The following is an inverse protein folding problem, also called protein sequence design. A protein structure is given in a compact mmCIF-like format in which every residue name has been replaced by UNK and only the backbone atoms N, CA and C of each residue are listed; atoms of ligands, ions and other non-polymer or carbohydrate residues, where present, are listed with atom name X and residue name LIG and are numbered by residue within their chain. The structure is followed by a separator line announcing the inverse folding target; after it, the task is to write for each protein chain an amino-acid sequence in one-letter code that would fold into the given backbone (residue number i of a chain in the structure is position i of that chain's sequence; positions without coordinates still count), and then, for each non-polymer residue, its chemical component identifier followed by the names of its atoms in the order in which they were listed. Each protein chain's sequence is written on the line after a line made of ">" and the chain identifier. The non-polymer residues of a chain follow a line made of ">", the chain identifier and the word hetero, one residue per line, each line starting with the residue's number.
data_IF_018227657839
#
_entry.id   IF_018227657839
#
_cell.length_a   1.000
_cell.length_b   1.000
_cell.length_c   1.000
_cell.angle_alpha   90.00
_cell.angle_beta   90.00
_cell.angle_gamma   90.00
#
_symmetry.space_group_name_H-M   'P 1'
#
loop_
_entity.id
_entity.type
_entity.pdbx_description
1 polymer ?
#
# COMPACT_ATOMS: atom_id res chain seq x y z
N UNK A 1 26.78 1.13 -9.43
CA UNK A 1 26.59 -0.32 -10.00
C UNK A 1 25.21 -0.78 -9.43
N UNK A 2 24.40 -0.93 -10.93
CA UNK A 2 23.07 -1.80 -10.25
C UNK A 2 23.08 -2.86 -9.81
N UNK A 3 21.74 -2.91 -8.58
CA UNK A 3 21.74 -4.03 -8.01
C UNK A 3 21.31 -5.52 -9.00
N UNK A 4 20.90 -5.02 -9.57
CA UNK A 4 19.96 -6.12 -10.51
C UNK A 4 21.62 -7.01 -11.17
N UNK A 5 21.53 -8.47 -10.48
CA UNK A 5 22.19 -9.59 -10.81
C UNK A 5 21.92 -9.82 -12.08
N UNK A 6 22.96 -9.31 -13.28
CA UNK A 6 22.12 -9.27 -14.42
C UNK A 6 23.18 -10.83 -14.91
N UNK A 7 24.37 -11.38 -14.56
CA UNK A 7 24.76 -12.50 -14.27
C UNK A 7 24.15 -13.99 -13.78
N UNK A 8 23.30 -13.57 -12.63
CA UNK A 8 22.47 -14.35 -12.09
C UNK A 8 21.62 -14.56 -12.65
N UNK A 9 20.59 -13.59 -13.29
CA UNK A 9 19.62 -13.37 -13.97
C UNK A 9 19.64 -14.25 -15.25
N UNK A 10 21.21 -14.29 -16.16
CA UNK A 10 21.52 -14.51 -17.21
C UNK A 10 22.12 -16.26 -17.07
N UNK A 11 22.40 -16.38 -16.00
CA UNK A 11 23.12 -18.01 -15.15
C UNK A 11 21.05 -19.01 -15.54
N UNK A 12 20.60 -18.21 -14.36
CA UNK A 12 18.95 -18.84 -14.24
C UNK A 12 18.28 -19.00 -15.65
N UNK A 13 18.23 -17.99 -16.23
CA UNK A 13 17.45 -17.88 -17.71
C UNK A 13 16.00 -17.52 -17.16
N UNK A 14 15.91 -17.05 -17.93
CA UNK A 14 14.40 -16.02 -17.65
C UNK A 14 13.55 -16.86 -17.95
N UNK A 15 13.24 -17.92 -18.25
CA UNK A 15 12.38 -19.41 -18.19
C UNK A 15 12.41 -20.01 -17.24
N UNK A 16 13.06 -20.23 -16.01
CA UNK A 16 13.54 -20.45 -15.07
C UNK A 16 12.81 -19.40 -14.05
N UNK A 17 13.13 -18.18 -13.98
CA UNK A 17 12.40 -17.23 -13.08
C UNK A 17 10.83 -16.75 -13.15
N UNK A 18 10.89 -17.07 -14.91
CA UNK A 18 9.15 -16.67 -15.11
C UNK A 18 8.81 -18.02 -14.85
N UNK A 19 8.76 -18.94 -14.46
CA UNK A 19 8.31 -20.33 -13.84
C UNK A 19 8.02 -20.37 -12.26
N UNK A 20 9.55 -19.88 -11.90
CA UNK A 20 9.37 -19.88 -10.28
C UNK A 20 8.31 -18.96 -10.08
N UNK A 21 8.18 -17.37 -10.84
CA UNK A 21 7.47 -16.23 -10.09
C UNK A 21 5.85 -17.12 -10.74
N UNK A 22 5.61 -17.98 -11.60
CA UNK A 22 4.12 -18.25 -11.82
C UNK A 22 3.93 -19.76 -10.75
N UNK A 23 4.55 -19.99 -9.90
CA UNK A 23 4.91 -20.86 -8.90
C UNK A 23 4.15 -20.49 -7.61
N UNK A 24 4.33 -18.89 -7.37
CA UNK A 24 4.81 -17.98 -6.18
C UNK A 24 3.55 -17.21 -5.83
N UNK A 25 2.27 -17.80 -5.29
CA UNK A 25 1.15 -17.61 -4.67
C UNK A 25 1.86 -16.04 -4.30
N UNK A 26 0.95 -14.78 -4.96
CA UNK A 26 1.80 -13.63 -4.04
C UNK A 26 0.94 -13.55 -2.39
N UNK A 27 1.81 -12.98 -1.16
CA UNK A 27 1.42 -13.33 -0.23
C UNK A 27 -0.18 -12.34 -0.33
N UNK A 28 -0.85 -13.04 0.54
CA UNK A 28 -2.59 -12.34 0.57
C UNK A 28 -2.33 -10.78 1.58
N UNK A 29 -2.77 -10.04 0.99
CA UNK A 29 -2.43 -8.84 1.84
C UNK A 29 -3.31 -8.86 3.07
N UNK A 30 -2.84 -8.80 4.43
CA UNK A 30 -2.88 -9.08 5.57
C UNK A 30 -2.17 -8.27 6.54
N UNK A 31 -2.47 -7.98 7.78
CA UNK A 31 -1.62 -7.11 9.24
C UNK A 31 -0.51 -7.56 8.88
N UNK A 32 0.77 -7.13 8.79
CA UNK A 32 1.88 -7.54 9.03
C UNK A 32 2.67 -7.54 8.18
N UNK A 33 3.99 -7.34 8.10
CA UNK A 33 5.11 -6.82 6.84
C UNK A 33 6.05 -8.22 7.57
N UNK A 34 7.04 -8.90 6.53
CA UNK A 34 8.10 -9.80 6.51
C UNK A 34 8.71 -9.37 7.64
N UNK A 35 9.69 -10.27 7.92
CA UNK A 35 10.74 -10.10 8.79
C UNK A 35 12.20 -8.94 7.90
N UNK A 36 12.01 -10.03 6.55
CA UNK A 36 12.97 -9.36 5.73
C UNK A 36 12.89 -8.04 5.21
N UNK A 37 11.74 -7.86 5.33
CA UNK A 37 11.64 -6.16 4.98
C UNK A 37 11.63 -5.12 5.92
N UNK A 38 11.69 -5.87 7.32
CA UNK A 38 11.62 -5.03 8.40
C UNK A 38 13.25 -4.77 8.60
N UNK A 39 14.22 -5.53 8.29
CA UNK A 39 15.62 -5.56 8.59
C UNK A 39 16.12 -5.64 7.17
N UNK A 40 15.91 -5.08 6.31
CA UNK A 40 16.21 -4.72 4.53
C UNK A 40 17.35 -4.02 5.12
N UNK A 41 18.51 -4.74 3.81
CA UNK A 41 19.92 -4.10 3.65
C UNK A 41 19.76 -3.01 2.70
N UNK A 42 19.74 -1.26 3.16
CA UNK A 42 19.62 -0.39 2.44
C UNK A 42 20.74 -0.20 1.41
N UNK A 43 20.20 -0.54 0.65
CA UNK A 43 21.22 -0.46 -0.48
C UNK A 43 21.29 0.70 -1.97
N UNK A 44 20.97 1.87 -1.26
CA UNK A 44 20.74 3.18 -2.24
C UNK A 44 21.55 4.07 -1.52
N UNK A 45 22.77 3.61 -0.97
CA UNK A 45 23.87 4.29 0.07
C UNK A 45 25.17 4.12 -0.29
N UNK A 46 26.17 4.69 -0.46
CA UNK A 46 27.50 4.71 -1.27
C UNK A 46 28.40 3.35 -0.33
N UNK A 47 29.22 2.34 -0.62
CA UNK A 47 29.54 1.02 0.16
C UNK A 47 30.36 1.16 1.58
N UNK A 48 30.66 2.80 1.43
CA UNK A 48 31.50 2.72 2.69
C UNK A 48 30.42 3.46 3.98
N UNK A 49 29.21 3.76 3.84
CA UNK A 49 28.50 3.91 4.61
C UNK A 49 27.96 2.44 5.13
N UNK A 50 28.76 1.97 6.42
CA UNK A 50 27.77 0.92 7.46
C UNK A 50 26.97 1.37 7.50
N UNK A 51 25.75 0.13 6.83
CA UNK A 51 24.31 0.57 6.98
C UNK A 51 23.82 -0.96 8.06
N UNK A 52 23.29 0.25 9.01
CA UNK A 52 22.57 -0.71 10.45
C UNK A 52 21.12 -1.02 9.23
N UNK A 53 20.79 -2.00 9.86
CA UNK A 53 19.22 -3.02 9.57
C UNK A 53 18.10 -1.73 9.14
N UNK A 54 17.78 -1.81 7.72
CA UNK A 54 16.65 -0.47 7.75
C UNK A 54 15.09 -1.42 7.17
N UNK A 55 14.36 -0.55 8.01
CA UNK A 55 12.79 -0.82 8.32
C UNK A 55 11.92 -0.57 7.15
N UNK A 56 11.75 -1.27 6.18
CA UNK A 56 10.93 -0.55 5.36
C UNK A 56 9.71 -0.17 5.99
N UNK A 57 8.97 -0.76 6.83
CA UNK A 57 7.47 -0.75 7.56
C UNK A 57 7.68 0.86 8.33
N UNK A 58 8.37 0.94 9.10
CA UNK A 58 9.03 2.03 9.31
C UNK A 58 8.91 3.35 8.78
N UNK A 59 9.69 2.99 7.87
CA UNK A 59 10.55 4.13 6.78
C UNK A 59 8.75 4.60 5.79
N UNK A 60 8.02 3.49 5.71
CA UNK A 60 7.02 3.86 4.64
C UNK A 60 5.51 4.67 5.52
N UNK A 61 5.46 4.73 6.99
CA UNK A 61 4.35 5.68 7.83
C UNK A 61 5.35 6.64 8.32
N UNK A 62 6.55 6.60 8.10
CA UNK A 62 7.41 8.17 8.22
C UNK A 62 6.99 8.99 7.09
N UNK A 63 7.32 8.46 6.01
CA UNK A 63 7.10 9.07 4.58
C UNK A 63 6.18 9.85 4.28
N UNK A 64 4.55 8.83 4.85
CA UNK A 64 3.50 9.49 4.52
C UNK A 64 3.07 10.57 5.31
N UNK A 65 3.69 10.71 6.63
CA UNK A 65 4.08 11.90 7.73
C UNK A 65 4.90 12.98 7.26
N UNK A 66 5.39 12.52 6.40
CA UNK A 66 6.74 13.79 6.22
C UNK A 66 6.08 14.29 5.01
N UNK A 67 5.51 13.35 3.96
CA UNK A 67 4.70 14.19 2.77
C UNK A 67 3.15 15.05 3.16
N UNK A 68 2.67 14.69 4.32
CA UNK A 68 1.56 15.23 4.95
C UNK A 68 0.83 15.02 3.99
N UNK A 69 0.70 13.63 3.82
CA UNK A 69 -0.54 12.61 3.58
C UNK A 69 -1.04 12.63 4.68
N UNK A 70 -2.65 12.71 4.50
CA UNK A 70 -3.87 12.56 5.21
C UNK A 70 -4.13 11.56 6.02
N UNK A 71 -4.19 11.19 6.84
CA UNK A 71 -4.72 10.25 7.85
C UNK A 71 -5.75 9.53 7.26
N UNK A 72 -6.35 7.73 7.16
CA UNK A 72 -6.72 7.51 6.64
C UNK A 72 -8.26 7.75 7.03
N UNK A 73 -8.76 7.71 8.02
CA UNK A 73 -10.53 8.71 8.08
C UNK A 73 -10.34 10.07 7.51
N UNK A 74 -9.40 10.74 7.36
CA UNK A 74 -9.14 12.42 6.77
C UNK A 74 -8.98 11.76 5.43
N UNK A 75 -8.79 10.67 4.81
CA UNK A 75 -8.63 10.82 3.19
C UNK A 75 -10.23 10.38 2.82
N UNK A 76 -10.73 9.29 3.87
CA UNK A 76 -12.16 8.78 3.46
C UNK A 76 -13.11 10.17 3.62
N UNK A 77 -13.34 10.99 4.46
CA UNK A 77 -13.68 12.66 4.26
C UNK A 77 -13.37 12.89 3.10
N UNK A 78 -12.23 13.48 2.86
CA UNK A 78 -11.85 14.04 1.65
C UNK A 78 -12.55 13.44 0.37
N UNK A 79 -12.22 12.14 0.29
CA UNK A 79 -13.19 11.39 -1.05
C UNK A 79 -14.81 11.49 -0.93
N UNK A 80 -15.29 11.49 0.04
CA UNK A 80 -16.66 11.86 0.50
C UNK A 80 -17.23 13.47 -0.27
N UNK A 81 -16.30 14.32 0.48
CA UNK A 81 -16.58 15.77 -0.38
C UNK A 81 -16.31 15.95 -1.87
N UNK A 82 -15.96 14.80 -2.58
CA UNK A 82 -16.09 15.41 -3.65
C UNK A 82 -16.90 15.17 -4.50
N UNK A 83 -17.90 14.39 -3.92
CA UNK A 83 -19.43 13.96 -4.22
C UNK A 83 -19.25 12.97 -5.16
N UNK A 84 -18.64 11.69 -5.82
CA UNK A 84 -18.65 10.55 -5.88
C UNK A 84 -19.62 9.82 -5.47
N UNK A 85 -20.64 9.08 -6.69
CA UNK A 85 -21.36 8.14 -6.03
C UNK A 85 -21.12 7.11 -4.89
N UNK A 86 -19.56 6.47 -5.69
CA UNK A 86 -19.07 5.27 -4.66
C UNK A 86 -18.76 6.27 -3.03
N UNK A 87 -19.14 6.15 -2.03
CA UNK A 87 -18.83 7.17 -0.70
C UNK A 87 -18.02 5.86 0.04
N UNK A 88 -17.13 6.59 0.79
CA UNK A 88 -15.74 5.43 1.75
C UNK A 88 -16.45 5.67 2.73
N UNK A 89 -16.43 4.57 4.03
CA UNK A 89 -16.72 4.73 5.74
C UNK A 89 -15.69 5.17 6.33
N UNK A 90 -15.24 6.13 6.67
CA UNK A 90 -14.62 6.34 7.79
C UNK A 90 -14.97 5.44 9.37
N UNK A 91 -14.43 5.02 9.32
CA UNK A 91 -14.14 4.25 10.77
C UNK A 91 -14.02 4.95 12.06
N UNK A 92 -15.46 4.60 12.97
CA UNK A 92 -15.49 5.25 13.92
C UNK A 92 -14.96 4.14 15.53
N UNK A 93 -14.92 3.38 14.88
CA UNK A 93 -14.60 2.34 16.49
C UNK A 93 -13.17 1.39 16.08
N UNK A 94 -12.53 0.89 17.05
CA UNK A 94 -11.52 0.19 17.16
C UNK A 94 -12.21 -1.18 15.82
N UNK A 95 -13.32 -1.64 16.15
CA UNK A 95 -14.06 -2.76 15.42
C UNK A 95 -13.76 -2.91 14.63
N UNK A 96 -14.83 -1.43 13.88
CA UNK A 96 -14.05 -0.78 12.35
C UNK A 96 -12.83 -1.47 11.56
N UNK A 97 -11.73 -1.57 12.13
CA UNK A 97 -10.84 -1.83 11.36
C UNK A 97 -10.10 -2.85 11.62
N UNK A 98 -10.93 -3.77 12.26
CA UNK A 98 -10.07 -5.19 12.62
C UNK A 98 -11.09 -6.07 13.73
N UNK A 99 -11.46 -7.26 13.26
CA UNK A 99 -12.06 -7.94 14.47
C UNK A 99 -11.43 -8.86 15.59
N UNK A 100 -10.26 -8.56 15.39
CA UNK A 100 -9.04 -8.92 16.06
C UNK A 100 -9.16 -8.47 17.34
N UNK A 101 -9.05 -8.78 18.80
CA UNK A 101 -9.15 -8.06 19.85
C UNK A 101 -8.14 -7.40 20.38
N UNK A 102 -6.98 -8.08 19.96
CA UNK A 102 -5.32 -7.87 20.12
C UNK A 102 -5.12 -7.01 19.57
N UNK A 103 -5.37 -6.81 18.29
CA UNK A 103 -5.06 -5.24 17.42
C UNK A 103 -5.80 -4.43 17.36
N UNK A 104 -6.68 -4.31 17.94
CA UNK A 104 -7.86 -3.37 18.56
C UNK A 104 -6.76 -2.62 19.67
N UNK A 105 -7.09 -3.71 20.44
CA UNK A 105 -5.83 -3.03 21.84
C UNK A 105 -5.01 -2.49 21.33
N UNK A 106 -4.11 -2.77 20.54
CA UNK A 106 -2.52 -2.28 20.29
C UNK A 106 -2.93 -0.87 19.49
N UNK A 107 -4.27 -0.74 18.34
CA UNK A 107 -4.04 0.32 17.82
C UNK A 107 -4.65 1.42 18.61
N UNK A 108 -5.45 1.03 19.77
CA UNK A 108 -5.95 2.01 21.05
C UNK A 108 -4.73 1.96 21.77
N UNK A 109 -4.01 1.49 22.00
CA UNK A 109 -2.60 2.01 23.00
C UNK A 109 -2.10 2.97 21.57
N UNK A 110 -1.82 2.62 20.83
CA UNK A 110 -0.88 3.55 19.85
C UNK A 110 -1.60 4.80 19.56
N UNK A 111 -3.13 5.01 18.86
CA UNK A 111 -3.36 5.81 18.80
C UNK A 111 -4.33 6.89 19.63
N UNK A 112 -4.69 6.24 20.68
CA UNK A 112 -5.56 7.48 21.46
C UNK A 112 -5.29 8.25 22.24
N UNK A 113 -3.68 8.46 22.28
CA UNK A 113 -3.42 9.27 22.54
C UNK A 113 -2.81 10.88 21.70
N UNK A 114 -3.08 10.25 19.95
CA UNK A 114 -3.03 11.23 19.03
C UNK A 114 -4.59 11.82 18.30
N UNK A 115 -5.34 11.69 19.14
CA UNK A 115 -6.37 11.60 18.30
C UNK A 115 -7.55 10.03 18.38
N UNK A 116 -7.12 9.14 18.34
CA UNK A 116 -8.01 7.90 18.29
C UNK A 116 -8.13 7.29 16.92
N UNK A 117 -9.10 7.18 16.65
CA UNK A 117 -9.51 6.13 15.38
C UNK A 117 -9.11 7.19 14.39
N UNK A 118 -9.17 8.77 14.10
CA UNK A 118 -8.73 9.81 13.34
C UNK A 118 -7.57 9.90 12.94
N UNK A 119 -6.44 9.53 13.88
CA UNK A 119 -4.85 9.32 13.95
C UNK A 119 -4.46 8.47 13.54
N UNK A 120 -5.30 7.24 13.08
CA UNK A 120 -4.90 6.02 12.36
C UNK A 120 -4.05 6.14 11.00
N UNK A 121 -2.99 5.72 10.53
CA UNK A 121 -2.07 5.92 9.40
C UNK A 121 -2.56 5.31 8.20
N UNK A 122 -2.42 5.63 7.15
CA UNK A 122 -2.82 5.36 6.20
C UNK A 122 -2.45 4.45 5.38
N UNK A 123 -1.12 3.91 5.51
CA UNK A 123 -0.83 2.08 5.57
C UNK A 123 -1.68 1.53 6.45
N UNK A 124 -1.03 1.82 7.36
CA UNK A 124 -1.93 1.22 8.57
C UNK A 124 -3.52 0.86 8.35
N UNK A 125 -4.46 1.51 8.17
CA UNK A 125 -5.52 1.85 8.16
C UNK A 125 -6.20 0.66 7.14
N UNK A 126 -5.13 0.43 5.39
CA UNK A 126 -5.39 0.24 4.71
C UNK A 126 -5.15 -1.04 4.94
N UNK A 127 -3.83 -1.67 5.40
CA UNK A 127 -3.43 -2.96 5.75
C UNK A 127 -4.17 -3.61 6.72
N UNK A 128 -4.91 -3.00 7.61
CA UNK A 128 -6.30 -3.80 8.54
C UNK A 128 -6.91 -4.87 7.77
N UNK A 129 -7.96 -5.08 8.80
CA UNK A 129 -9.04 -6.18 8.06
C UNK A 129 -10.17 -5.58 7.50
N UNK A 130 -9.56 -4.90 6.15
CA UNK A 130 -10.70 -4.52 5.17
C UNK A 130 -11.16 -5.32 3.90
N UNK A 131 -12.85 -5.24 3.69
CA UNK A 131 -13.50 -5.92 2.70
C UNK A 131 -12.41 -5.92 1.62
N UNK A 132 -12.13 -7.47 1.11
CA UNK A 132 -11.59 -7.06 -0.18
C UNK A 132 -12.73 -7.23 -1.39
N UNK A 133 -11.88 -6.66 -2.50
CA UNK A 133 -12.69 -6.25 -3.82
C UNK A 133 -13.26 -7.75 -4.56
N UNK A 134 -14.90 -7.80 -4.63
CA UNK A 134 -14.57 -8.86 -5.30
C UNK A 134 -14.14 -10.22 -5.71
N UNK A 135 -13.78 -10.67 -5.37
CA UNK A 135 -12.75 -12.17 -6.23
C UNK A 135 -11.50 -11.39 -6.71
N UNK A 136 -10.99 -10.83 -5.86
CA UNK A 136 -9.26 -10.86 -5.57
C UNK A 136 -9.23 -10.26 -4.23
N UNK A 137 -7.89 -10.41 -3.85
CA UNK A 137 -7.42 -10.29 -2.63
C UNK A 137 -6.95 -8.67 -2.56
N UNK A 138 -6.95 -7.92 -3.14
CA UNK A 138 -7.08 -6.53 -3.48
C UNK A 138 -7.77 -5.51 -1.61
N UNK A 139 -7.49 -4.74 -1.14
CA UNK A 139 -8.18 -4.49 0.14
C UNK A 139 -8.98 -3.14 -0.78
N UNK A 140 -10.59 -3.06 -0.36
CA UNK A 140 -11.00 -2.25 -1.10
C UNK A 140 -10.99 -1.01 -1.35
N UNK A 141 -10.82 0.11 0.06
CA UNK A 141 -10.03 1.13 -0.31
C UNK A 141 -8.73 1.32 -1.09
N UNK A 142 -7.71 0.57 -0.79
CA UNK A 142 -6.40 0.39 -2.17
C UNK A 142 -6.86 0.34 -3.55
N UNK A 143 -8.13 -0.45 -3.59
CA UNK A 143 -8.29 -0.84 -4.96
C UNK A 143 -9.13 0.66 -5.73
N UNK A 144 -10.43 1.42 -4.51
CA UNK A 144 -10.81 2.46 -4.96
C UNK A 144 -9.61 3.62 -5.53
N UNK A 145 -8.92 3.72 -4.67
CA UNK A 145 -7.67 4.98 -4.91
C UNK A 145 -7.11 4.55 -6.55
N UNK A 146 -6.51 3.19 -6.49
CA UNK A 146 -5.79 2.95 -7.13
C UNK A 146 -6.19 3.17 -8.18
N UNK A 147 -8.00 2.55 -9.10
CA UNK A 147 -8.75 2.65 -10.05
C UNK A 147 -8.92 3.72 -10.41
N UNK A 148 -8.90 5.07 -9.46
CA UNK A 148 -9.53 6.51 -9.97
C UNK A 148 -7.93 7.11 -10.83
N UNK A 149 -6.65 6.38 -9.91
CA UNK A 149 -5.34 6.95 -10.52
C UNK A 149 -5.28 6.40 -12.00
N UNK A 150 -5.36 5.03 -12.16
CA UNK A 150 -5.74 4.52 -13.10
C UNK A 150 -6.13 5.28 -14.64
N UNK A 151 -7.23 5.31 -14.49
CA UNK A 151 -8.44 6.37 -15.05
C UNK A 151 -7.94 7.33 -15.29
N UNK A 152 -7.33 8.22 -14.41
CA UNK A 152 -7.07 9.31 -14.19
C UNK A 152 -5.63 9.20 -15.60
N UNK A 153 -4.50 8.59 -15.29
CA UNK A 153 -3.39 8.19 -16.06
C UNK A 153 -3.90 8.00 -17.69
N UNK A 154 -5.06 6.94 -17.62
CA UNK A 154 -5.33 6.74 -19.27
C UNK A 154 -5.83 7.80 -19.52
N UNK A 155 -6.78 8.48 -19.17
CA UNK A 155 -7.87 9.74 -19.64
C UNK A 155 -6.32 11.28 -19.69
N UNK A 156 -5.38 11.17 -19.54
CA UNK A 156 -4.47 11.99 -19.57
C UNK A 156 -3.36 11.77 -20.55
N UNK A 157 -3.03 10.81 -20.64
CA UNK A 157 -2.16 9.60 -21.74
C UNK A 157 -2.96 10.19 -23.20
N UNK A 158 -2.30 11.19 -24.00
CA UNK A 158 -2.71 10.87 -25.12
C UNK A 158 -2.02 10.00 -26.15
N UNK A 159 -1.44 9.33 -26.06
CA UNK A 159 -0.55 7.92 -26.59
C UNK A 159 -0.94 6.96 -26.02
N UNK A 160 -2.04 7.02 -25.45
CA UNK A 160 -2.46 5.34 -24.90
C UNK A 160 -3.57 5.01 -25.97
N UNK A 161 -3.41 3.60 -26.28
CA UNK A 161 -4.40 2.65 -27.20
C UNK A 161 -5.15 3.14 -27.17
N UNK A 162 -6.27 3.37 -25.99
CA UNK A 162 -7.56 4.25 -26.18
C UNK A 162 -7.86 4.77 -25.72
N UNK A 163 -7.16 5.68 -25.89
CA UNK A 163 -7.12 7.59 -25.77
C UNK A 163 -8.63 7.86 -26.29
N UNK A 164 -8.82 7.85 -27.78
CA UNK A 164 -10.11 7.90 -28.14
C UNK A 164 -11.31 7.39 -27.34
N UNK A 165 -11.21 6.63 -26.96
CA UNK A 165 -12.95 5.64 -25.90
C UNK A 165 -13.04 6.45 -24.67
N UNK A 166 -11.78 6.58 -24.36
CA UNK A 166 -11.85 7.63 -22.48
C UNK A 166 -12.14 8.89 -23.08
N UNK A 167 -12.25 9.83 -24.34
CA UNK A 167 -13.01 11.02 -23.78
C UNK A 167 -13.95 11.14 -24.55
N UNK A 168 -15.01 9.67 -24.40
CA UNK A 168 -16.42 9.72 -24.79
C UNK A 168 -17.23 10.57 -23.66
N UNK A 169 -17.85 11.97 -23.98
CA UNK A 169 -18.33 12.39 -23.50
C UNK A 169 -19.93 12.08 -23.05
#
# INVERSE_FOLDING_TARGET
>A
ETIFNAKGFKEYGIDNIIRGLLFKDIPYFHTGVQDSLRNADYNVRLPSEDTDNFDIAAWAIVHERERGLGTFNQYMRAWNEQGYAVQMRPRETWADFTNDTHLQAELQRLYEPYGGVDAVDMAVGQELDEAFWPTTEVPLTMMRMSLINIYNMEGADRFQPGYASTQCV
#
